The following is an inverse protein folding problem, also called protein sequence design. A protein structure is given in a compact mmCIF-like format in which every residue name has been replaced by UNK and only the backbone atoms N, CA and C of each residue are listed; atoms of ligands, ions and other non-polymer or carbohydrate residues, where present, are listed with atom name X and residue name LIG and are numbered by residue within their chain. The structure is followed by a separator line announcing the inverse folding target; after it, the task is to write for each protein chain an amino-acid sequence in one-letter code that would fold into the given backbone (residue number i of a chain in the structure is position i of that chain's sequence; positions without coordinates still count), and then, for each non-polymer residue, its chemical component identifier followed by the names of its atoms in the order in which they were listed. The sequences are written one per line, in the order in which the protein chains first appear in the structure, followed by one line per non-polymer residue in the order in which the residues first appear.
data_IF_441590031712
#
_entry.id   IF_441590031712
#
_cell.length_a   1.000
_cell.length_b   1.000
_cell.length_c   1.000
_cell.angle_alpha   90.00
_cell.angle_beta   90.00
_cell.angle_gamma   90.00
#
_symmetry.space_group_name_H-M   'P 1'
#
loop_
_entity.id
_entity.type
_entity.pdbx_description
1 polymer ?
#
# COMPACT_ATOMS: atom_id res chain seq x y z
N UNK A 1 -3.23 8.41 -7.58
CA UNK A 1 -2.10 7.90 -6.47
C UNK A 1 -2.43 6.86 -5.82
N UNK A 2 -1.65 5.50 -6.12
CA UNK A 2 -1.75 4.20 -5.79
C UNK A 2 -1.68 4.49 -4.49
N UNK A 3 -2.90 3.74 -3.49
CA UNK A 3 -2.14 3.53 -1.61
C UNK A 3 -2.71 1.87 -2.38
N UNK A 4 -1.31 1.31 -1.51
CA UNK A 4 -1.13 -0.46 -1.19
C UNK A 4 -0.78 -0.20 0.72
N UNK A 5 -1.43 -1.04 1.17
CA UNK A 5 -0.95 -1.83 2.69
C UNK A 5 0.30 -2.64 2.90
N UNK A 6 0.90 -2.16 3.63
CA UNK A 6 2.17 -3.10 3.74
C UNK A 6 1.91 -4.22 3.68
N UNK A 7 0.71 -5.04 4.74
CA UNK A 7 -0.30 -6.73 4.62
C UNK A 7 -0.33 -6.99 2.97
N UNK A 8 -1.14 -6.29 2.10
CA UNK A 8 -1.53 -6.42 0.60
C UNK A 8 -0.06 -6.60 0.05
N UNK A 9 0.89 -5.57 0.21
CA UNK A 9 2.17 -6.10 -0.62
C UNK A 9 2.68 -7.06 -0.11
N UNK A 10 2.79 -7.48 1.46
CA UNK A 10 3.31 -8.95 1.98
C UNK A 10 2.70 -10.14 1.65
N UNK A 11 1.62 -10.03 1.06
CA UNK A 11 0.50 -10.93 1.11
C UNK A 11 0.34 -10.94 -0.16
N UNK A 12 0.92 -10.67 -1.38
CA UNK A 12 0.92 -10.77 -2.81
C UNK A 12 1.24 -11.94 -3.32
N UNK A 13 1.02 -12.79 -4.14
CA UNK A 13 1.16 -14.21 -4.57
C UNK A 13 2.46 -14.08 -5.50
N UNK A 14 2.58 -13.19 -6.48
CA UNK A 14 3.29 -12.61 -7.46
C UNK A 14 4.29 -11.89 -7.31
N UNK A 15 5.63 -12.21 -7.06
CA UNK A 15 6.58 -11.47 -6.81
C UNK A 15 6.88 -10.62 -7.66
N UNK A 16 5.99 -10.34 -9.20
CA UNK A 16 6.36 -9.28 -10.04
C UNK A 16 5.35 -8.04 -9.22
N UNK A 17 4.05 -8.72 -8.96
CA UNK A 17 3.41 -7.50 -8.57
C UNK A 17 4.46 -6.69 -7.35
N UNK A 18 4.58 -7.31 -6.58
CA UNK A 18 5.26 -6.78 -5.19
C UNK A 18 6.37 -5.85 -6.13
N UNK A 19 7.51 -6.34 -7.07
CA UNK A 19 8.30 -5.43 -7.86
C UNK A 19 7.55 -3.97 -8.56
N UNK A 20 6.81 -4.37 -9.18
CA UNK A 20 6.07 -3.29 -9.88
C UNK A 20 5.24 -2.08 -8.47
N UNK A 21 4.59 -2.83 -7.59
CA UNK A 21 4.78 -1.82 -6.41
C UNK A 21 6.12 -1.17 -5.61
N UNK A 22 6.91 -1.77 -5.47
CA UNK A 22 8.18 -1.00 -4.94
C UNK A 22 8.47 0.01 -5.94
N UNK A 23 8.39 -0.49 -7.40
CA UNK A 23 8.96 0.28 -8.31
C UNK A 23 8.15 1.72 -8.02
N UNK A 24 6.91 1.26 -8.24
CA UNK A 24 6.12 2.81 -7.94
C UNK A 24 5.82 3.80 -6.63
N UNK A 25 6.22 2.67 -5.66
CA UNK A 25 6.31 3.84 -4.43
C UNK A 25 7.91 4.48 -4.63
N UNK A 26 8.83 4.07 -5.31
CA UNK A 26 10.22 4.80 -5.21
C UNK A 26 10.11 5.77 -5.93
N UNK A 27 9.19 5.45 -7.27
CA UNK A 27 8.65 6.66 -8.69
C UNK A 27 7.84 7.91 -7.63
N UNK A 28 7.25 7.38 -6.60
CA UNK A 28 6.09 8.09 -5.92
C UNK A 28 4.55 8.16 -6.53
N UNK A 29 4.39 7.28 -7.45
CA UNK A 29 2.99 6.84 -8.13
C UNK A 29 2.37 6.04 -7.44
N UNK A 30 3.06 5.50 -6.33
CA UNK A 30 2.23 4.89 -5.12
C UNK A 30 2.74 5.17 -3.66
N UNK A 31 1.99 5.01 -2.89
CA UNK A 31 2.11 5.54 -1.42
C UNK A 31 1.83 4.16 -0.49
N UNK A 32 3.12 3.58 0.14
CA UNK A 32 2.64 2.81 1.36
C UNK A 32 1.90 3.21 2.15
N UNK A 33 0.83 2.73 2.49
CA UNK A 33 0.18 2.72 3.73
C UNK A 33 0.52 2.00 4.74
N UNK A 34 1.10 2.66 6.05
CA UNK A 34 0.94 1.40 7.13
C UNK A 34 -0.53 0.81 7.35
N UNK A 35 -0.50 -0.06 8.01
CA UNK A 35 -1.64 -0.96 8.58
C UNK A 35 -2.38 0.05 9.92
N UNK A 36 -1.95 1.10 10.39
CA UNK A 36 -2.13 1.92 11.79
C UNK A 36 -3.18 3.17 10.75
N UNK A 37 -2.77 3.80 10.03
CA UNK A 37 -2.93 4.32 9.43
C UNK A 37 -5.09 4.18 8.54
N UNK A 38 -4.88 2.94 8.21
CA UNK A 38 -5.98 2.36 7.38
C UNK A 38 -7.05 2.08 8.53
N UNK A 39 -6.86 1.76 9.32
CA UNK A 39 -7.65 1.85 10.69
C UNK A 39 -8.20 2.81 11.26
N UNK A 40 -7.40 4.39 11.48
CA UNK A 40 -7.65 5.41 11.86
C UNK A 40 -8.44 5.93 11.01
N UNK A 41 -8.36 5.93 9.66
CA UNK A 41 -8.45 6.95 8.11
C UNK A 41 -10.10 6.17 7.86
N UNK A 42 -10.48 5.28 8.37
CA UNK A 42 -11.42 4.22 8.08
C UNK A 42 -12.66 4.90 9.39
N UNK A 43 -12.34 5.32 10.56
CA UNK A 43 -13.00 5.84 11.63
C UNK A 43 -12.77 7.52 11.58
N UNK A 44 -12.73 8.02 10.57
CA UNK A 44 -13.11 9.60 10.60
C UNK A 44 -14.02 10.04 9.01
N UNK A 45 -15.31 9.02 9.48
CA UNK A 45 -16.33 9.78 8.44
C UNK A 45 -17.51 9.66 9.57
N UNK A 46 -17.33 10.56 10.37
CA UNK A 46 -18.75 11.29 10.94
C UNK A 46 -18.76 12.76 10.96
#
# INVERSE_FOLDING_TARGET
MHEITQETLDHLPDPIAKLVWEKWIAEGKARLVPYCEVKACQAATE
#
